data_IF_924773922586
#
_entry.id   IF_924773922586
#
_cell.length_a   1.000
_cell.length_b   1.000
_cell.length_c   1.000
_cell.angle_alpha   90.00
_cell.angle_beta   90.00
_cell.angle_gamma   90.00
#
_symmetry.space_group_name_H-M   'P 1'
#
loop_
_entity.id
_entity.type
_entity.pdbx_description
1 polymer ?
#
# COMPACT_ATOMS: atom_id res chain seq x y z
N UNK A 1 -20.54 52.74 38.73
CA UNK A 1 -19.28 51.87 38.64
C UNK A 1 -18.75 50.73 37.82
N UNK A 2 -17.78 51.72 36.96
CA UNK A 2 -16.68 50.36 36.71
C UNK A 2 -16.16 49.35 37.31
N UNK A 3 -16.38 48.17 37.08
CA UNK A 3 -16.25 46.79 37.99
C UNK A 3 -15.00 47.45 37.77
N UNK A 4 -14.27 46.97 38.96
CA UNK A 4 -12.85 46.57 38.80
C UNK A 4 -12.52 44.91 38.61
N UNK A 5 -12.33 44.51 37.28
CA UNK A 5 -12.51 43.36 36.66
C UNK A 5 -11.24 42.96 37.31
N UNK A 6 -11.20 41.46 37.25
CA UNK A 6 -9.80 41.01 37.21
C UNK A 6 -8.84 40.92 36.05
N UNK A 7 -7.23 40.73 37.04
CA UNK A 7 -6.22 41.19 35.22
C UNK A 7 -6.70 40.06 34.52
N UNK A 8 -5.67 40.26 33.13
CA UNK A 8 -5.81 39.45 32.24
C UNK A 8 -4.93 38.21 31.93
N UNK A 9 -4.00 37.78 32.95
CA UNK A 9 -3.85 37.05 33.34
C UNK A 9 -4.32 35.86 33.94
N UNK A 10 -4.97 36.34 34.92
CA UNK A 10 -5.86 35.75 35.89
C UNK A 10 -6.44 35.38 35.22
N UNK A 11 -7.97 36.08 34.78
CA UNK A 11 -8.86 35.92 33.69
C UNK A 11 -9.10 34.74 32.92
N UNK A 12 -7.56 34.79 32.03
CA UNK A 12 -7.27 33.34 31.17
C UNK A 12 -6.89 32.00 31.63
N UNK A 13 -5.96 32.24 32.78
CA UNK A 13 -5.56 30.76 33.95
C UNK A 13 -7.08 30.22 34.41
N UNK A 14 -8.09 31.47 34.78
CA UNK A 14 -9.24 30.76 35.19
C UNK A 14 -10.17 30.28 33.90
N UNK A 15 -10.28 30.86 33.51
CA UNK A 15 -11.55 29.93 32.16
C UNK A 15 -10.67 29.17 31.20
N UNK A 16 -9.59 28.92 31.30
CA UNK A 16 -8.99 27.61 30.88
C UNK A 16 -9.24 26.40 31.39
N UNK A 17 -9.39 26.53 33.35
CA UNK A 17 -9.65 25.76 33.91
C UNK A 17 -10.83 24.68 33.02
N UNK A 18 -11.74 25.17 32.72
CA UNK A 18 -13.71 24.86 32.12
C UNK A 18 -13.17 24.45 30.96
N UNK A 19 -11.79 24.18 29.80
CA UNK A 19 -12.38 23.89 28.55
C UNK A 19 -12.91 24.08 27.64
N UNK A 20 -13.51 25.81 27.83
CA UNK A 20 -13.95 26.52 26.73
C UNK A 20 -13.54 26.47 25.30
N UNK A 21 -14.65 25.63 24.08
CA UNK A 21 -13.77 25.65 23.19
C UNK A 21 -13.98 26.85 22.37
N UNK A 22 -14.74 26.90 22.38
CA UNK A 22 -15.64 28.53 21.51
C UNK A 22 -16.09 29.39 22.37
N UNK A 23 -16.08 30.69 21.48
CA UNK A 23 -16.40 31.72 22.23
C UNK A 23 -18.20 31.82 22.49
N UNK A 24 -18.75 31.23 22.02
CA UNK A 24 -20.29 30.76 22.23
C UNK A 24 -20.02 30.02 23.54
N UNK A 25 -19.48 28.84 23.56
CA UNK A 25 -19.87 27.81 25.13
C UNK A 25 -19.31 29.00 26.38
N UNK A 26 -18.37 29.68 26.22
CA UNK A 26 -17.77 31.01 27.24
C UNK A 26 -19.19 31.70 27.15
N UNK A 27 -19.69 31.94 26.26
CA UNK A 27 -20.93 32.94 26.86
C UNK A 27 -22.00 32.67 27.44
N UNK A 28 -22.33 31.27 26.93
CA UNK A 28 -23.73 30.60 27.20
C UNK A 28 -23.35 30.31 29.08
N UNK A 29 -21.78 29.95 29.48
CA UNK A 29 -21.31 30.09 30.51
C UNK A 29 -21.71 31.22 31.45
N UNK A 30 -21.73 32.71 30.70
CA UNK A 30 -21.36 33.70 31.30
C UNK A 30 -22.64 34.52 31.72
N UNK A 31 -23.41 33.99 30.58
CA UNK A 31 -25.14 34.36 31.06
C UNK A 31 -25.99 33.49 31.67
N UNK A 32 -25.27 32.26 32.53
CA UNK A 32 -26.20 31.68 33.26
C UNK A 32 -27.02 30.22 32.82
N UNK A 33 -26.43 29.86 31.72
CA UNK A 33 -27.51 28.81 30.78
C UNK A 33 -26.33 27.42 31.00
N UNK A 34 -25.57 27.72 32.15
CA UNK A 34 -24.89 26.04 32.28
C UNK A 34 -24.88 26.01 33.88
N UNK A 35 -25.90 25.23 34.26
CA UNK A 35 -26.13 24.56 35.96
C UNK A 35 -25.14 23.87 36.14
N UNK A 36 -24.53 23.20 35.65
CA UNK A 36 -23.59 22.00 35.55
C UNK A 36 -21.80 22.97 36.13
N UNK A 37 -21.71 23.71 35.66
CA UNK A 37 -20.51 25.07 36.24
C UNK A 37 -20.80 25.83 37.25
N UNK A 38 -19.54 26.01 37.79
CA UNK A 38 -19.35 27.08 39.06
C UNK A 38 -20.28 28.42 38.40
N UNK A 39 -20.70 29.16 39.57
CA UNK A 39 -21.14 30.37 39.10
C UNK A 39 -20.00 31.29 38.64
N UNK A 40 -20.46 32.33 37.49
CA UNK A 40 -19.55 33.09 36.94
C UNK A 40 -19.15 34.14 38.25
N UNK A 41 -17.57 34.72 38.30
CA UNK A 41 -16.97 35.40 39.25
C UNK A 41 -17.55 36.83 39.09
N UNK A 42 -18.30 37.58 40.10
CA UNK A 42 -18.79 39.38 39.11
C UNK A 42 -17.17 39.74 38.97
N UNK A 43 -16.14 39.39 39.03
CA UNK A 43 -14.74 40.14 38.25
C UNK A 43 -14.84 40.22 37.10
N UNK A 44 -14.94 38.75 36.61
CA UNK A 44 -14.95 38.49 35.39
C UNK A 44 -16.16 39.09 34.17
N UNK A 45 -15.26 39.68 33.43
CA UNK A 45 -16.34 40.12 32.61
C UNK A 45 -16.70 39.32 31.34
N UNK A 46 -18.04 39.28 31.00
CA UNK A 46 -18.97 38.64 29.97
C UNK A 46 -18.38 38.88 28.76
N UNK A 47 -17.52 40.19 28.12
CA UNK A 47 -17.08 40.78 27.27
C UNK A 47 -15.54 41.14 27.30
N UNK A 48 -14.77 40.02 27.44
CA UNK A 48 -13.39 40.13 27.67
C UNK A 48 -12.70 40.99 26.81
N UNK A 49 -12.98 41.23 25.39
CA UNK A 49 -12.14 42.06 24.02
C UNK A 49 -12.92 43.68 24.26
N UNK A 50 -13.77 43.67 24.90
CA UNK A 50 -14.14 45.00 25.43
C UNK A 50 -13.67 45.49 26.28
N UNK A 51 -12.86 44.64 27.54
CA UNK A 51 -12.45 45.07 29.21
C UNK A 51 -10.69 45.00 29.04
N UNK A 52 -10.37 44.14 28.31
CA UNK A 52 -9.13 43.45 27.88
C UNK A 52 -8.76 44.01 26.19
N UNK A 53 -8.67 45.34 26.04
CA UNK A 53 -8.43 45.89 24.60
C UNK A 53 -7.31 45.67 23.95
N UNK A 54 -6.25 45.89 24.56
CA UNK A 54 -4.87 45.88 24.89
C UNK A 54 -3.49 44.83 24.89
N UNK A 55 -4.85 43.71 25.20
CA UNK A 55 -4.24 42.15 26.02
C UNK A 55 -4.93 41.24 25.16
N UNK A 56 -6.21 41.63 24.69
CA UNK A 56 -6.91 40.25 24.01
C UNK A 56 -6.71 39.89 23.04
N UNK A 57 -5.75 38.85 22.45
CA UNK A 57 -5.54 38.84 21.40
C UNK A 57 -6.42 37.79 20.20
N UNK A 58 -7.89 37.73 21.30
CA UNK A 58 -8.96 36.85 21.12
C UNK A 58 -8.99 35.90 21.58
N UNK A 59 -10.57 34.99 21.36
CA UNK A 59 -11.12 34.06 22.35
C UNK A 59 -9.84 32.48 22.21
N UNK A 60 -9.08 32.18 21.25
CA UNK A 60 -8.61 31.19 21.22
C UNK A 60 -7.73 31.30 22.13
N UNK A 61 -7.08 32.83 22.18
CA UNK A 61 -5.76 33.18 23.14
C UNK A 61 -6.32 33.00 24.69
N UNK A 62 -7.52 33.48 24.85
CA UNK A 62 -7.84 34.04 25.98
C UNK A 62 -8.61 32.66 26.61
N UNK A 63 -9.62 31.44 25.96
CA UNK A 63 -9.75 30.36 26.39
C UNK A 63 -8.63 28.90 25.93
N UNK A 64 -7.70 29.20 25.78
CA UNK A 64 -6.88 28.26 25.50
C UNK A 64 -6.87 27.34 24.33
N UNK A 65 -8.38 27.43 23.52
CA UNK A 65 -8.65 26.93 22.39
C UNK A 65 -7.33 26.73 21.56
N UNK A 66 -7.05 25.55 21.11
CA UNK A 66 -6.24 24.93 20.02
C UNK A 66 -6.91 25.92 18.69
N UNK A 67 -8.22 26.00 18.31
CA UNK A 67 -8.43 26.09 17.51
C UNK A 67 -7.97 27.53 16.93
N UNK A 68 -6.74 27.72 16.54
CA UNK A 68 -6.37 28.26 15.15
C UNK A 68 -7.12 28.46 14.33
N UNK A 69 -7.73 29.58 13.62
CA UNK A 69 -8.22 29.77 12.32
C UNK A 69 -7.27 29.13 11.17
N UNK A 70 -8.25 28.72 10.19
CA UNK A 70 -7.49 27.15 9.44
C UNK A 70 -6.09 28.23 8.68
N UNK A 71 -6.08 29.70 8.24
CA UNK A 71 -5.25 29.73 7.59
C UNK A 71 -4.13 30.42 8.38
N UNK A 72 -3.94 30.84 9.78
CA UNK A 72 -2.64 30.78 10.61
C UNK A 72 -1.86 29.48 11.31
N UNK A 73 -2.51 27.71 10.74
CA UNK A 73 -2.25 26.57 11.01
C UNK A 73 -0.87 26.53 9.94
N UNK A 74 0.03 26.25 10.51
CA UNK A 74 1.50 25.56 9.77
C UNK A 74 1.25 24.17 9.77
N UNK A 75 1.48 23.53 8.69
CA UNK A 75 1.44 22.16 8.62
C UNK A 75 2.66 22.13 8.15
N UNK A 76 3.28 20.33 8.31
CA UNK A 76 4.31 20.31 8.37
C UNK A 76 4.36 19.97 6.58
N UNK A 77 5.69 19.62 6.31
CA UNK A 77 5.98 19.42 4.38
C UNK A 77 5.07 17.82 4.72
N UNK A 78 4.33 17.86 3.55
CA UNK A 78 4.26 16.27 3.04
C UNK A 78 4.63 15.37 3.76
N UNK A 79 6.07 15.26 3.17
CA UNK A 79 6.44 13.73 3.40
C UNK A 79 6.84 13.47 4.86
N UNK A 80 7.26 14.77 5.76
CA UNK A 80 6.94 14.41 7.26
C UNK A 80 6.00 13.94 7.44
N UNK A 81 5.06 14.63 7.64
CA UNK A 81 3.11 14.51 8.08
C UNK A 81 2.98 13.06 7.27
N UNK A 82 3.15 12.70 5.94
CA UNK A 82 3.24 11.10 5.81
C UNK A 82 3.70 10.22 6.61
N UNK A 83 5.07 10.47 6.78
CA UNK A 83 6.00 9.72 7.82
C UNK A 83 5.39 9.46 9.29
N UNK A 84 4.75 10.29 10.06
CA UNK A 84 3.73 10.40 11.31
C UNK A 84 2.52 9.69 10.82
N UNK A 85 1.95 9.97 9.96
CA UNK A 85 0.67 9.31 9.65
C UNK A 85 0.86 7.64 9.40
N UNK A 86 2.04 7.33 8.94
CA UNK A 86 2.41 5.64 8.52
C UNK A 86 2.85 5.19 10.05
N UNK A 87 3.20 5.78 11.29
CA UNK A 87 3.64 5.11 12.41
C UNK A 87 2.37 5.22 13.22
N UNK A 88 1.61 5.58 12.86
CA UNK A 88 0.53 5.26 13.38
C UNK A 88 -0.14 3.96 13.18
N UNK A 89 0.05 3.25 12.12
CA UNK A 89 -0.39 2.03 11.53
C UNK A 89 -2.21 1.79 11.33
N UNK A 90 -2.67 2.88 10.85
CA UNK A 90 -4.12 3.10 10.69
C UNK A 90 -4.50 1.89 9.38
N UNK A 91 -5.37 1.39 9.13
CA UNK A 91 -5.73 0.71 7.89
C UNK A 91 -6.59 1.02 7.12
N UNK A 92 -7.48 2.39 7.27
CA UNK A 92 -8.32 2.99 6.76
C UNK A 92 -8.78 4.56 7.00
N UNK A 93 -9.73 5.45 5.97
CA UNK A 93 -9.98 6.07 6.28
C UNK A 93 -11.05 6.51 7.26
N UNK A 94 -11.76 5.60 7.54
CA UNK A 94 -12.82 5.77 8.51
C UNK A 94 -11.70 5.56 10.39
N UNK A 95 -10.77 4.96 10.10
CA UNK A 95 -9.68 5.16 11.56
C UNK A 95 -9.11 6.45 11.54
N UNK A 96 -8.85 7.01 10.58
CA UNK A 96 -8.24 8.19 9.88
C UNK A 96 -8.90 9.38 11.30
N UNK A 97 -10.53 8.99 10.35
CA UNK A 97 -11.04 10.02 10.81
C UNK A 97 -11.32 9.96 12.57
N UNK A 98 -11.18 8.76 13.26
CA UNK A 98 -11.60 8.18 14.09
C UNK A 98 -10.60 8.92 14.74
N UNK A 99 -8.94 8.56 15.04
CA UNK A 99 -8.31 9.36 15.10
C UNK A 99 -8.21 10.86 15.10
N UNK A 100 -8.79 11.08 14.21
CA UNK A 100 -8.57 12.84 13.96
C UNK A 100 -9.93 13.31 15.11
N UNK A 101 -10.33 12.92 15.52
CA UNK A 101 -11.78 12.75 16.34
C UNK A 101 -11.67 13.07 18.08
N UNK A 102 -10.44 12.05 18.15
CA UNK A 102 -9.53 11.82 19.27
C UNK A 102 -11.09 10.52 19.99
N UNK A 103 -11.28 9.63 19.21
CA UNK A 103 -12.27 8.58 19.49
C UNK A 103 -11.31 7.12 19.86
N UNK A 104 -9.59 7.25 19.32
CA UNK A 104 -8.75 6.20 19.84
C UNK A 104 -7.70 6.71 20.57
N UNK A 105 -7.91 6.82 22.20
CA UNK A 105 -6.50 7.26 23.10
C UNK A 105 -5.00 6.93 22.98
N UNK A 106 -5.24 5.67 22.40
CA UNK A 106 -4.07 4.71 22.45
C UNK A 106 -2.94 5.31 21.87
N UNK A 107 -3.75 6.01 20.42
CA UNK A 107 -2.51 6.70 19.59
C UNK A 107 -2.13 8.05 19.99
N UNK A 108 -2.93 8.43 21.36
CA UNK A 108 -2.73 9.96 21.64
C UNK A 108 -3.84 11.14 20.73
N UNK A 109 -3.71 12.37 21.02
CA UNK A 109 -3.94 13.48 20.51
C UNK A 109 -3.19 13.76 19.04
N UNK A 110 -3.92 13.86 17.66
CA UNK A 110 -3.44 14.36 16.48
C UNK A 110 -3.01 15.54 16.67
N UNK A 111 -1.53 15.87 16.46
CA UNK A 111 -0.43 17.04 16.80
C UNK A 111 -1.27 17.92 15.78
N UNK A 112 -1.17 19.19 16.15
CA UNK A 112 -2.07 20.63 15.44
C UNK A 112 -1.15 20.76 13.91
N UNK A 113 0.10 20.63 13.93
CA UNK A 113 0.66 20.39 12.12
C UNK A 113 0.55 19.62 11.29
N UNK A 114 -0.02 18.34 12.19
CA UNK A 114 -0.82 17.13 11.09
C UNK A 114 -2.39 17.53 10.39
N UNK A 115 -2.97 18.26 9.43
CA UNK A 115 -3.87 18.33 9.02
C UNK A 115 -5.04 17.30 8.62
N UNK A 116 -6.11 17.05 9.60
CA UNK A 116 -7.50 16.34 9.30
C UNK A 116 -8.12 15.89 8.65
N UNK A 117 -7.54 16.93 6.99
CA UNK A 117 -8.22 17.05 5.67
C UNK A 117 -6.97 17.30 5.06
N UNK A 118 -5.92 15.86 4.82
CA UNK A 118 -5.07 15.89 3.93
C UNK A 118 -4.86 16.34 2.56
N UNK A 119 -5.82 15.89 1.98
CA UNK A 119 -5.97 15.96 0.40
C UNK A 119 -5.97 17.87 0.04
N UNK A 120 -6.71 18.51 0.99
CA UNK A 120 -7.02 19.65 0.86
C UNK A 120 -5.61 20.69 1.24
N UNK A 121 -5.10 20.16 2.07
CA UNK A 121 -3.74 20.48 2.53
C UNK A 121 -2.42 20.22 1.70
N UNK A 122 -2.32 19.16 1.08
CA UNK A 122 -1.30 18.89 0.67
C UNK A 122 -1.76 18.68 -1.64
N UNK A 123 -2.74 19.46 -1.91
CA UNK A 123 -3.32 19.32 -2.90
C UNK A 123 -1.91 20.01 -4.14
N UNK A 124 -1.20 19.14 -4.48
CA UNK A 124 -0.28 19.62 -5.36
C UNK A 124 1.08 19.58 -5.06
N UNK A 125 0.92 19.01 -3.51
CA UNK A 125 1.95 19.27 -2.82
C UNK A 125 2.60 17.79 -2.55
N UNK A 126 2.20 17.15 -3.90
CA UNK A 126 3.01 15.07 -2.65
C UNK A 126 1.46 14.11 -3.13
N UNK A 127 0.16 14.91 -2.65
CA UNK A 127 -0.75 14.15 -1.81
C UNK A 127 -1.02 13.23 -3.12
N UNK A 128 -1.15 11.81 -3.73
CA UNK A 128 -1.91 10.77 -4.23
C UNK A 128 -2.68 10.08 -3.85
N UNK A 129 -3.60 10.69 -2.44
CA UNK A 129 -4.59 10.10 -2.35
C UNK A 129 -4.72 9.75 -1.10
N UNK A 130 -6.03 8.90 -0.16
CA UNK A 130 -5.95 8.72 1.02
C UNK A 130 -5.25 7.33 1.46
N UNK A 131 -5.17 6.00 0.30
CA UNK A 131 -4.51 4.97 0.66
C UNK A 131 -3.03 5.48 0.26
N UNK A 132 -2.20 5.97 -0.20
CA UNK A 132 -0.66 6.49 -0.27
C UNK A 132 -0.84 7.51 1.02
N UNK A 133 -1.46 8.15 1.74
CA UNK A 133 -1.20 9.45 3.06
C UNK A 133 -1.00 7.90 4.20
N UNK A 134 -2.55 6.86 4.32
CA UNK A 134 -2.64 5.95 5.70
C UNK A 134 -1.56 5.40 5.25
N UNK A 135 -0.48 4.67 4.14
CA UNK A 135 0.09 3.27 3.69
C UNK A 135 -0.54 2.42 3.14
N UNK A 136 -2.08 2.32 3.68
CA UNK A 136 -3.21 1.23 3.21
C UNK A 136 -3.67 0.84 1.77
N UNK A 137 -3.20 1.62 1.38
CA UNK A 137 -3.30 1.36 -0.28
C UNK A 137 -2.50 0.04 -0.64
N UNK A 138 -3.27 -0.83 -1.05
CA UNK A 138 -3.15 -1.33 -2.55
C UNK A 138 -2.70 -0.51 -3.50
N UNK A 139 -1.55 -0.71 -4.44
CA UNK A 139 -1.22 0.18 -4.81
C UNK A 139 -1.85 0.90 -6.06
N UNK A 140 -1.22 2.39 -6.02
CA UNK A 140 -2.18 3.20 -7.07
C UNK A 140 -1.75 2.81 -8.66
N UNK A 141 -2.94 2.65 -9.25
CA UNK A 141 -2.47 2.33 -10.46
C UNK A 141 -1.86 3.71 -11.62
N UNK A 142 -1.14 3.32 -12.34
CA UNK A 142 -0.78 4.34 -13.39
C UNK A 142 -1.95 4.80 -14.73
N UNK A 143 -2.28 5.95 -14.61
CA UNK A 143 -3.05 6.06 -16.10
C UNK A 143 -2.82 5.82 -16.91
N UNK A 144 -3.11 5.23 -18.33
CA UNK A 144 -2.74 4.29 -19.11
C UNK A 144 -1.46 4.83 -19.96
N UNK A 145 -1.62 6.15 -20.27
CA UNK A 145 -0.93 7.32 -20.94
C UNK A 145 0.82 7.34 -20.03
N UNK A 146 0.57 7.00 -18.51
CA UNK A 146 1.79 7.43 -17.95
C UNK A 146 2.67 6.21 -17.55
N UNK A 147 2.63 5.06 -18.54
CA UNK A 147 2.57 3.58 -17.34
C UNK A 147 3.97 3.34 -19.10
N UNK A 148 5.03 2.39 -18.29
CA UNK A 148 6.05 2.16 -18.54
C UNK A 148 6.03 1.45 -20.00
N UNK A 149 6.32 1.22 -21.00
CA UNK A 149 6.62 -0.17 -21.87
C UNK A 149 6.23 -1.34 -20.96
N UNK A 150 6.11 -2.54 -21.58
CA UNK A 150 6.27 -3.85 -20.46
C UNK A 150 7.95 -4.26 -20.74
N UNK A 151 8.42 -3.62 -21.12
CA UNK A 151 9.74 -4.38 -21.65
C UNK A 151 10.64 -3.72 -20.49
N UNK A 152 10.15 -2.18 -20.29
CA UNK A 152 11.32 -1.64 -19.30
C UNK A 152 10.71 -1.57 -18.10
N UNK A 153 8.86 -2.20 -17.99
CA UNK A 153 8.80 -3.00 -16.29
C UNK A 153 8.98 -4.03 -16.17
N UNK A 154 9.97 -4.96 -17.15
CA UNK A 154 10.32 -6.17 -17.15
C UNK A 154 11.69 -6.15 -16.22
N UNK A 155 12.25 -5.22 -17.17
CA UNK A 155 13.80 -4.86 -16.82
C UNK A 155 13.99 -4.14 -15.27
N UNK A 156 12.97 -3.42 -14.37
CA UNK A 156 12.94 -3.04 -13.50
C UNK A 156 12.66 -4.20 -12.42
N UNK A 157 11.34 -5.07 -12.55
CA UNK A 157 10.82 -6.13 -11.99
C UNK A 157 12.14 -6.66 -11.52
N UNK A 158 12.78 -7.29 -12.80
CA UNK A 158 14.36 -8.30 -12.71
C UNK A 158 15.39 -7.94 -11.75
N UNK A 159 15.24 -6.48 -11.74
CA UNK A 159 15.95 -5.87 -10.70
C UNK A 159 16.14 -6.26 -9.36
N UNK A 160 14.97 -6.41 -8.90
CA UNK A 160 14.32 -6.56 -7.72
C UNK A 160 14.64 -7.71 -7.20
N UNK A 161 15.13 -8.98 -7.85
CA UNK A 161 15.22 -10.38 -7.56
C UNK A 161 14.25 -10.73 -7.11
N UNK A 162 12.81 -10.92 -6.96
CA UNK A 162 11.29 -11.24 -6.97
C UNK A 162 10.80 -12.55 -7.49
N UNK A 163 10.67 -13.26 -6.73
CA UNK A 163 10.54 -14.84 -7.66
C UNK A 163 9.10 -14.45 -7.79
N UNK A 164 8.41 -14.22 -6.84
CA UNK A 164 6.57 -14.27 -6.99
C UNK A 164 5.66 -13.29 -6.81
N UNK A 165 4.17 -13.31 -7.12
CA UNK A 165 3.34 -12.85 -7.00
C UNK A 165 3.27 -12.15 -5.53
N UNK A 166 3.63 -13.19 -4.54
CA UNK A 166 3.50 -12.89 -3.35
C UNK A 166 4.73 -11.29 -2.96
N UNK A 167 5.79 -11.92 -3.03
CA UNK A 167 6.84 -10.80 -2.94
C UNK A 167 6.43 -9.56 -3.29
N UNK A 168 6.92 -9.76 -4.87
CA UNK A 168 5.86 -8.43 -5.64
C UNK A 168 4.93 -7.49 -4.97
N UNK A 169 3.49 -8.31 -4.35
CA UNK A 169 2.80 -7.40 -3.42
C UNK A 169 3.09 -7.05 -2.59
N UNK A 170 4.50 -7.74 -1.62
CA UNK A 170 5.29 -6.99 -0.36
C UNK A 170 5.79 -5.86 -0.89
N UNK A 171 6.56 -6.09 -1.63
CA UNK A 171 7.30 -4.99 -2.93
C UNK A 171 6.42 -3.53 -2.67
N UNK A 172 5.56 -4.06 -3.48
CA UNK A 172 4.51 -3.05 -3.82
C UNK A 172 3.65 -2.23 -2.49
N UNK A 173 3.46 -2.45 -1.63
CA UNK A 173 3.01 -2.54 -0.28
C UNK A 173 4.30 -1.71 0.49
N UNK A 174 5.59 -1.43 0.31
CA UNK A 174 6.22 -1.00 0.94
C UNK A 174 6.96 -1.83 2.36
N UNK A 175 6.52 -3.16 1.99
CA UNK A 175 6.76 -3.63 3.33
C UNK A 175 8.59 -4.59 3.09
N UNK A 176 8.76 -4.67 1.89
CA UNK A 176 10.49 -4.84 1.59
C UNK A 176 11.15 -3.14 1.49
N UNK A 177 11.42 -3.05 3.04
CA UNK A 177 12.00 -1.82 3.06
C UNK A 177 13.80 -1.58 2.44
N UNK A 178 14.03 -2.73 2.29
CA UNK A 178 15.84 -2.68 1.80
C UNK A 178 15.57 -2.32 0.85
N UNK A 179 14.51 -2.54 -0.38
CA UNK A 179 14.24 -2.30 -1.80
C UNK A 179 13.65 -0.66 -2.01
N UNK A 180 14.16 -0.15 -3.33
CA UNK A 180 13.95 1.02 -3.95
C UNK A 180 12.02 0.98 -3.51
N UNK A 181 12.18 2.36 -3.44
CA UNK A 181 10.64 2.84 -3.42
C UNK A 181 10.50 2.51 -5.16
N UNK A 182 8.44 1.77 -5.15
CA UNK A 182 8.53 1.78 -6.35
C UNK A 182 7.45 2.66 -6.89
N UNK A 183 8.54 2.72 -8.69
CA UNK A 183 8.25 4.17 -9.24
C UNK A 183 6.86 4.43 -9.48
N UNK A 184 6.56 5.42 -9.80
CA UNK A 184 4.81 6.04 -9.83
C UNK A 184 4.53 5.12 -11.54
N UNK A 185 5.49 5.52 -12.61
CA UNK A 185 5.33 4.65 -14.25
C UNK A 185 4.95 2.95 -14.06
N UNK A 186 5.57 2.77 -13.07
CA UNK A 186 5.54 1.10 -12.93
C UNK A 186 4.06 0.57 -12.19
N UNK A 187 3.18 -0.14 -12.77
CA UNK A 187 2.17 -0.92 -12.82
C UNK A 187 2.42 -1.79 -11.62
N UNK A 188 1.60 -1.57 -10.58
CA UNK A 188 1.40 -2.56 -9.26
C UNK A 188 0.39 -3.68 -9.12
N UNK A 189 -0.33 -3.41 -10.74
CA UNK A 189 -1.10 -4.62 -10.91
C UNK A 189 -0.84 -5.48 -12.50
N UNK A 190 0.77 -5.69 -12.41
CA UNK A 190 1.07 -5.74 -14.23
C UNK A 190 -0.03 -6.34 -15.03
N UNK A 191 -0.39 -7.70 -14.29
CA UNK A 191 -1.19 -8.79 -15.26
C UNK A 191 -2.74 -8.04 -15.85
N UNK A 192 -2.81 -7.22 -15.16
CA UNK A 192 -3.98 -6.29 -15.60
C UNK A 192 -3.77 -5.64 -16.34
N UNK A 193 -2.73 -4.48 -16.14
CA UNK A 193 -1.87 -3.32 -17.15
C UNK A 193 -1.83 -3.91 -18.07
N UNK A 194 -0.89 -5.10 -18.58
CA UNK A 194 -0.32 -5.12 -19.71
C UNK A 194 -1.20 -6.17 -20.63
N UNK A 195 -2.25 -7.13 -20.04
CA UNK A 195 -2.97 -8.13 -20.59
C UNK A 195 -2.80 -7.99 -21.72
N UNK A 196 -3.63 -7.02 -22.39
CA UNK A 196 -3.41 -6.86 -23.56
C UNK A 196 -2.40 -6.00 -24.88
N UNK A 197 -1.08 -6.13 -23.98
CA UNK A 197 0.36 -5.31 -24.16
C UNK A 197 1.43 -6.62 -24.35
N UNK A 198 1.24 -8.02 -24.30
CA UNK A 198 2.12 -9.12 -24.33
C UNK A 198 2.27 -9.32 -23.15
N UNK A 199 1.53 -9.29 -21.91
CA UNK A 199 1.59 -10.38 -20.43
C UNK A 199 1.34 -11.72 -20.64
N UNK A 200 2.55 -12.22 -20.09
CA UNK A 200 2.61 -14.03 -20.07
C UNK A 200 2.48 -14.40 -18.69
N UNK A 201 3.46 -14.15 -17.45
CA UNK A 201 2.92 -14.62 -16.26
C UNK A 201 3.68 -13.37 -15.11
N UNK A 202 3.81 -13.84 -14.17
CA UNK A 202 4.69 -13.23 -12.78
C UNK A 202 5.92 -13.97 -12.92
N UNK A 203 5.81 -15.17 -13.68
CA UNK A 203 7.61 -15.58 -13.69
C UNK A 203 8.36 -14.86 -15.15
N UNK A 204 7.13 -14.69 -16.18
CA UNK A 204 7.87 -13.45 -17.41
C UNK A 204 8.77 -12.40 -16.96
N UNK A 205 7.75 -11.73 -15.94
CA UNK A 205 7.56 -10.49 -15.86
C UNK A 205 9.06 -9.78 -14.67
N UNK A 206 9.05 -11.00 -13.81
CA UNK A 206 9.73 -10.84 -12.49
C UNK A 206 11.23 -11.45 -13.07
N UNK A 207 11.12 -12.11 -14.13
CA UNK A 207 12.33 -12.83 -14.63
C UNK A 207 12.81 -14.27 -13.39
N UNK A 208 11.46 -14.72 -12.76
CA UNK A 208 11.84 -15.64 -12.39
C UNK A 208 11.92 -17.20 -13.06
N UNK A 209 12.50 -18.37 -12.97
CA UNK A 209 12.67 -19.34 -13.89
C UNK A 209 10.93 -20.33 -13.91
N UNK A 210 10.29 -19.58 -12.99
CA UNK A 210 9.01 -20.32 -13.08
C UNK A 210 7.82 -20.09 -14.43
N UNK A 211 8.21 -21.06 -15.96
CA UNK A 211 7.73 -20.65 -16.34
C UNK A 211 5.83 -20.96 -16.60
N UNK A 212 5.01 -20.25 -16.41
CA UNK A 212 3.78 -20.53 -16.25
C UNK A 212 2.83 -21.34 -17.07
N UNK A 213 2.13 -21.99 -16.96
CA UNK A 213 1.81 -23.50 -17.66
C UNK A 213 1.11 -22.89 -18.49
N UNK A 214 0.29 -21.55 -18.92
CA UNK A 214 -0.50 -21.23 -20.02
C UNK A 214 1.26 -20.18 -20.78
N UNK A 215 2.04 -20.90 -21.23
CA UNK A 215 2.89 -19.98 -22.07
C UNK A 215 2.26 -20.62 -23.28
N UNK A 216 2.42 -20.07 -24.70
CA UNK A 216 1.57 -20.77 -26.04
C UNK A 216 3.06 -21.10 -26.78
N UNK A 217 4.48 -20.64 -26.76
CA UNK A 217 5.25 -21.68 -27.08
C UNK A 217 6.09 -23.08 -26.99
N UNK A 218 5.11 -24.19 -26.91
CA UNK A 218 5.77 -25.08 -25.97
C UNK A 218 6.02 -26.29 -27.54
N UNK A 219 6.35 -27.07 -27.27
CA UNK A 219 7.15 -28.25 -28.54
C UNK A 219 5.54 -28.56 -28.36
N UNK A 220 5.61 -29.34 -29.67
CA UNK A 220 4.40 -30.13 -29.50
C UNK A 220 4.51 -31.51 -28.97
N UNK A 221 3.01 -31.41 -28.44
CA UNK A 221 2.51 -32.76 -27.72
C UNK A 221 3.36 -34.27 -28.15
N UNK A 222 3.36 -34.43 -29.23
CA UNK A 222 3.90 -35.46 -29.82
C UNK A 222 5.63 -35.59 -29.77
N UNK A 223 6.24 -34.66 -30.13
CA UNK A 223 7.76 -34.12 -29.84
C UNK A 223 8.28 -34.12 -28.41
N UNK A 224 7.66 -33.51 -27.52
CA UNK A 224 7.70 -33.27 -25.81
C UNK A 224 7.43 -34.50 -25.78
N UNK A 225 6.18 -35.71 -26.04
CA UNK A 225 6.49 -37.14 -25.30
C UNK A 225 7.24 -37.57 -25.22
N UNK A 226 7.85 -37.76 -27.38
CA UNK A 226 9.19 -38.62 -27.61
C UNK A 226 9.98 -38.22 -26.68
N UNK A 227 10.52 -37.30 -26.82
CA UNK A 227 12.00 -36.40 -25.43
C UNK A 227 11.41 -36.75 -24.19
N UNK A 228 10.41 -36.65 -24.02
CA UNK A 228 10.33 -36.89 -22.36
C UNK A 228 10.11 -38.67 -21.75
N UNK A 229 9.64 -39.18 -23.02
CA UNK A 229 9.92 -40.85 -22.59
C UNK A 229 11.20 -41.34 -22.72
N UNK A 230 12.08 -40.53 -23.63
CA UNK A 230 13.76 -41.20 -24.18
C UNK A 230 14.30 -40.72 -22.34
N UNK A 231 14.07 -39.89 -21.51
CA UNK A 231 14.05 -39.53 -20.07
C UNK A 231 14.47 -40.81 -19.29
N UNK A 232 12.81 -41.84 -19.43
CA UNK A 232 13.01 -42.93 -18.63
C UNK A 232 12.54 -42.65 -17.31
N UNK A 233 12.10 -41.48 -16.83
CA UNK A 233 11.58 -40.98 -15.62
C UNK A 233 10.32 -42.08 -15.37
N UNK A 234 10.79 -42.23 -13.84
CA UNK A 234 9.85 -43.74 -13.39
C UNK A 234 8.76 -43.13 -12.89
N UNK A 235 8.38 -41.51 -12.45
CA UNK A 235 7.51 -41.23 -11.26
C UNK A 235 7.58 -39.85 -12.15
N UNK A 236 6.35 -38.98 -11.48
CA UNK A 236 5.82 -38.03 -11.38
C UNK A 236 6.70 -37.04 -10.59
N UNK A 237 7.62 -37.39 -9.45
CA UNK A 237 8.49 -36.74 -8.82
C UNK A 237 9.67 -36.66 -9.44
N UNK A 238 10.13 -37.83 -9.88
CA UNK A 238 11.33 -37.95 -10.83
C UNK A 238 11.05 -36.46 -11.78
N UNK A 239 10.63 -36.63 -12.42
CA UNK A 239 9.60 -35.54 -13.59
C UNK A 239 9.94 -34.18 -13.00
N UNK A 240 9.15 -33.56 -11.87
CA UNK A 240 9.37 -32.48 -11.06
C UNK A 240 10.94 -32.21 -10.61
N UNK A 241 11.43 -32.78 -10.67
CA UNK A 241 12.96 -32.78 -9.99
C UNK A 241 13.77 -32.72 -11.72
N UNK A 242 13.80 -33.02 -12.16
CA UNK A 242 14.55 -33.41 -13.26
C UNK A 242 13.49 -32.02 -14.36
N UNK A 243 12.51 -31.61 -14.15
CA UNK A 243 12.31 -30.43 -14.84
C UNK A 243 12.80 -29.09 -14.12
N UNK A 244 12.35 -29.13 -12.52
CA UNK A 244 13.65 -27.95 -11.60
C UNK A 244 15.01 -27.75 -12.36
N UNK A 245 15.55 -28.97 -12.72
CA UNK A 245 16.84 -28.55 -12.89
C UNK A 245 17.86 -28.71 -14.01
N UNK A 246 17.24 -29.14 -14.99
CA UNK A 246 17.36 -29.51 -16.27
C UNK A 246 16.45 -29.28 -17.50
N UNK A 247 15.18 -28.99 -17.60
CA UNK A 247 14.57 -28.70 -18.31
C UNK A 247 14.73 -27.88 -19.45
N UNK A 248 14.70 -28.27 -20.75
CA UNK A 248 14.48 -27.05 -21.93
C UNK A 248 13.19 -26.17 -21.04
N UNK A 249 13.35 -25.01 -21.80
CA UNK A 249 12.74 -24.03 -21.88
C UNK A 249 11.18 -24.06 -22.83
N UNK A 250 11.02 -25.16 -23.79
CA UNK A 250 9.91 -25.31 -24.35
C UNK A 250 9.16 -27.04 -23.95
N UNK A 251 9.70 -27.03 -22.99
CA UNK A 251 8.82 -28.33 -22.37
C UNK A 251 8.19 -28.15 -20.90
N UNK A 252 6.87 -27.77 -20.70
CA UNK A 252 5.97 -27.68 -19.81
C UNK A 252 6.23 -27.99 -18.79
N UNK A 253 6.24 -27.41 -16.99
CA UNK A 253 6.23 -28.06 -16.11
C UNK A 253 4.74 -29.04 -15.64
N UNK A 254 3.62 -28.26 -16.32
CA UNK A 254 2.87 -29.05 -15.96
C UNK A 254 2.18 -29.47 -17.31
N UNK A 255 2.33 -31.01 -18.09
CA UNK A 255 2.12 -30.95 -19.46
C UNK A 255 1.02 -31.44 -19.32
N UNK A 256 -0.30 -32.22 -18.39
CA UNK A 256 -1.66 -32.25 -18.03
C UNK A 256 -2.33 -30.99 -18.36
N UNK A 257 -2.23 -29.59 -18.45
CA UNK A 257 -2.92 -28.30 -18.16
C UNK A 257 -2.31 -27.89 -19.73
N UNK A 258 -1.13 -27.69 -20.05
CA UNK A 258 0.00 -27.54 -21.02
C UNK A 258 -0.70 -28.05 -22.50
N UNK A 259 -1.17 -29.93 -22.11
CA UNK A 259 -1.22 -30.27 -23.63
C UNK A 259 -3.01 -30.79 -23.48
N UNK A 260 -3.64 -30.20 -22.70
CA UNK A 260 -5.31 -30.94 -21.96
C UNK A 260 -5.56 -31.69 -22.80
N UNK A 261 -5.79 -30.69 -24.49
CA UNK A 261 -6.68 -31.83 -25.28
C UNK A 261 -5.99 -32.75 -25.88
N UNK A 262 -4.50 -32.96 -25.79
CA UNK A 262 -4.11 -34.14 -26.18
C UNK A 262 -3.83 -35.01 -25.54
N UNK A 263 -3.91 -34.49 -23.94
CA UNK A 263 -3.15 -35.17 -22.40
C UNK A 263 -3.83 -36.50 -22.28
N UNK A 264 -2.69 -38.19 -22.55
CA UNK A 264 -2.99 -38.73 -22.28
C UNK A 264 -3.14 -39.70 -21.08
N UNK A 265 -2.78 -38.99 -20.01
CA UNK A 265 -2.01 -39.03 -18.73
C UNK A 265 -0.66 -39.52 -18.64
N UNK A 266 -0.29 -39.45 -17.50
CA UNK A 266 1.18 -39.33 -16.85
C UNK A 266 1.87 -41.16 -17.09
N UNK A 267 1.65 -42.15 -17.20
CA UNK A 267 1.66 -43.21 -17.92
C UNK A 267 2.30 -43.32 -19.29
N UNK A 268 1.39 -42.34 -20.30
CA UNK A 268 1.60 -42.19 -21.80
C UNK A 268 2.49 -41.27 -21.75
N UNK A 269 2.90 -40.12 -21.02
CA UNK A 269 3.71 -39.27 -20.84
C UNK A 269 5.09 -39.47 -20.50
N UNK A 270 5.27 -40.02 -19.30
CA UNK A 270 6.71 -40.90 -18.99
C UNK A 270 7.23 -42.13 -20.04
N UNK A 271 6.28 -42.37 -20.66
CA UNK A 271 6.61 -43.61 -22.05
C UNK A 271 6.61 -45.13 -21.22
N UNK A 272 5.89 -45.50 -19.85
CA UNK A 272 5.90 -46.83 -19.02
C UNK A 272 4.75 -47.83 -20.05
N UNK A 273 4.26 -47.28 -20.63
CA UNK A 273 3.61 -48.54 -22.08
C UNK A 273 4.38 -48.92 -22.76
N UNK A 274 5.56 -48.26 -22.79
CA UNK A 274 6.57 -49.15 -24.29
C UNK A 274 7.63 -49.17 -24.16
N UNK A 275 7.76 -49.99 -22.68
CA UNK A 275 8.76 -50.69 -21.87
C UNK A 275 9.15 -52.31 -22.11
N UNK A 276 8.28 -52.55 -23.59
CA UNK A 276 8.40 -53.80 -24.11
C UNK A 276 8.99 -54.00 -25.53
N UNK A 277 9.58 -53.05 -25.94
CA UNK A 277 10.49 -52.86 -27.33
C UNK A 277 11.61 -51.64 -27.37
N UNK A 278 12.90 -52.27 -27.50
CA UNK A 278 14.11 -51.90 -28.06
C UNK A 278 14.56 -50.38 -27.57
N UNK A 279 16.05 -50.91 -26.61
CA UNK A 279 16.86 -49.76 -25.95
C UNK A 279 18.20 -49.41 -26.89
N UNK A 280 17.68 -49.64 -28.27
CA UNK A 280 19.10 -48.79 -29.30
C UNK A 280 19.38 -47.67 -29.78
N UNK A 281 18.01 -46.96 -30.07
CA UNK A 281 18.00 -46.29 -31.01
C UNK A 281 18.03 -44.38 -29.99
N UNK A 282 17.56 -44.89 -28.54
CA UNK A 282 18.04 -43.19 -28.05
C UNK A 282 18.90 -42.81 -27.50
N UNK A 283 20.15 -43.47 -27.70
CA UNK A 283 21.75 -43.09 -26.90
C UNK A 283 22.03 -42.43 -28.37
N UNK A 284 21.78 -42.74 -29.27
CA UNK A 284 22.54 -42.17 -30.29
C UNK A 284 22.08 -40.61 -30.80
N UNK A 285 20.72 -40.06 -30.13
CA UNK A 285 20.16 -39.49 -30.79
C UNK A 285 20.70 -37.86 -29.85
N UNK A 286 21.38 -38.32 -28.75
CA UNK A 286 21.38 -37.77 -27.08
C UNK A 286 22.79 -37.09 -27.45
N UNK A 287 23.63 -37.76 -28.25
CA UNK A 287 25.25 -37.96 -28.58
C UNK A 287 25.59 -37.08 -30.00
N UNK A 288 24.11 -36.56 -30.79
CA UNK A 288 25.02 -35.80 -32.19
C UNK A 288 24.27 -34.52 -31.53
N UNK A 289 23.94 -33.89 -30.28
CA UNK A 289 23.63 -32.74 -30.60
C UNK A 289 23.90 -31.36 -29.12
N UNK A 290 25.20 -32.11 -28.50
CA UNK A 290 25.89 -31.80 -27.18
C UNK A 290 27.05 -31.36 -27.48
N UNK A 291 27.73 -30.82 -28.82
CA UNK A 291 28.30 -30.03 -29.52
C UNK A 291 28.26 -28.88 -29.64
#
# INVERSE_FOLDING_TARGET
>A
MNPNFMPFAKAREFVRAFGFSTAADFRTWTTGTRPDLPEKPADLPSNPHQVYLGEFLGYADFLGSSNKAPYRREFLPFEEARAFVRELGLESLAEWKRYCAGEIPELGVRPENIPSNPNFTYRGKGWAGSRDWLGTGGPQMPRGSDMVPLDEARKFARRLQLSSWTEWRKYVRGELRHLPAKPHNVPAIPHACYRAKGWVSYGDFLGSDTVAWHSTDWRSYEDAKAFVSALNLRSQQEWRRWHREIAPKDIPYNPDKAYAQAWEGWSVWLGKYQRTRTTESARDWIAARLR
#
